data_IF_185304908123
#
_entry.id   IF_185304908123
#
_cell.length_a   1.000
_cell.length_b   1.000
_cell.length_c   1.000
_cell.angle_alpha   90.00
_cell.angle_beta   90.00
_cell.angle_gamma   90.00
#
_symmetry.space_group_name_H-M   'P 1'
#
loop_
_entity.id
_entity.type
_entity.pdbx_description
1 polymer ?
#
# COMPACT_ATOMS: atom_id res chain seq x y z
N UNK A 1 10.17 -3.89 24.29
CA UNK A 1 9.88 -5.50 22.99
C UNK A 1 8.13 -5.25 23.24
N UNK A 2 7.64 -5.12 22.13
CA UNK A 2 5.94 -5.38 22.55
C UNK A 2 5.53 -6.55 23.05
N UNK A 3 6.07 -7.12 23.30
CA UNK A 3 5.54 -8.30 24.16
C UNK A 3 5.49 -8.36 25.54
N UNK A 4 6.14 -6.78 26.15
CA UNK A 4 5.45 -6.04 27.04
C UNK A 4 4.56 -4.97 27.08
N UNK A 5 3.95 -5.06 26.15
CA UNK A 5 3.03 -3.93 25.87
C UNK A 5 1.43 -4.46 25.71
N UNK A 6 0.58 -3.66 26.28
CA UNK A 6 -1.19 -4.57 26.37
C UNK A 6 -1.78 -3.39 26.05
N UNK A 7 -2.97 -3.21 25.43
CA UNK A 7 -3.89 -1.82 25.97
C UNK A 7 -4.63 -2.20 27.44
N UNK A 8 -5.29 -1.42 28.12
CA UNK A 8 -5.86 -1.51 29.43
C UNK A 8 -6.87 -0.53 29.37
N UNK A 9 -7.75 -0.41 29.80
CA UNK A 9 -8.43 0.77 30.41
C UNK A 9 -7.68 1.49 31.57
N UNK A 10 -8.04 2.85 31.52
CA UNK A 10 -7.84 3.76 32.42
C UNK A 10 -7.98 3.05 34.05
N UNK A 11 -9.01 2.77 34.47
CA UNK A 11 -8.77 2.30 35.78
C UNK A 11 -8.39 0.81 36.65
N UNK A 12 -7.78 -0.03 35.00
CA UNK A 12 -6.87 -1.19 34.92
C UNK A 12 -5.66 -0.78 35.54
N UNK A 13 -5.46 0.16 34.34
CA UNK A 13 -3.68 0.71 34.35
C UNK A 13 -3.52 1.52 35.74
N UNK A 14 -4.09 2.18 36.61
CA UNK A 14 -4.31 2.82 37.75
C UNK A 14 -4.25 1.55 38.79
N UNK A 15 -5.43 1.34 38.50
CA UNK A 15 -5.49 -0.27 40.12
C UNK A 15 -3.94 -1.07 40.05
N UNK A 16 -3.45 -1.36 38.31
CA UNK A 16 -2.14 -1.94 38.43
C UNK A 16 -0.63 -1.30 38.92
N UNK A 17 -0.60 -0.23 38.61
CA UNK A 17 0.03 0.51 38.64
C UNK A 17 1.76 0.14 37.85
N UNK A 18 2.64 0.06 39.05
CA UNK A 18 3.72 -0.51 39.04
C UNK A 18 3.96 -1.85 39.04
N UNK A 19 2.86 -2.74 39.82
CA UNK A 19 2.96 -4.26 40.13
C UNK A 19 3.17 -4.59 39.01
N UNK A 20 3.66 -6.42 38.92
CA UNK A 20 3.59 -7.07 37.81
C UNK A 20 2.11 -7.74 37.35
N UNK A 21 2.14 -8.19 35.76
CA UNK A 21 0.52 -8.82 36.15
C UNK A 21 0.01 -10.14 36.42
N UNK A 22 1.26 -10.83 36.73
CA UNK A 22 0.98 -11.63 37.37
C UNK A 22 1.02 -11.81 38.71
N UNK A 23 1.33 -10.78 39.81
CA UNK A 23 0.77 -10.33 41.16
C UNK A 23 -0.44 -9.87 41.22
N UNK A 24 -0.40 -8.49 39.96
CA UNK A 24 -1.79 -8.19 40.04
C UNK A 24 -3.16 -9.12 39.84
N UNK A 25 -2.76 -10.27 38.99
CA UNK A 25 -4.41 -10.92 38.57
C UNK A 25 -4.10 -12.57 39.35
N UNK A 26 -3.27 -12.14 40.46
CA UNK A 26 -3.00 -14.06 41.07
C UNK A 26 -4.75 -14.34 41.52
N UNK A 27 -5.76 -13.50 41.77
CA UNK A 27 -6.87 -14.22 41.57
C UNK A 27 -7.61 -14.66 40.59
N UNK A 28 -7.23 -14.15 39.53
CA UNK A 28 -7.50 -14.43 38.09
C UNK A 28 -6.83 -14.97 37.16
N UNK A 29 -6.53 -16.04 37.28
CA UNK A 29 -5.65 -17.30 36.49
C UNK A 29 -5.99 -16.99 34.96
N UNK A 30 -7.37 -17.55 34.99
CA UNK A 30 -7.86 -17.40 33.27
C UNK A 30 -7.65 -16.13 32.62
N UNK A 31 -7.73 -14.61 33.37
CA UNK A 31 -7.44 -13.96 32.38
C UNK A 31 -5.89 -13.43 32.47
N UNK A 32 -5.13 -13.56 33.83
CA UNK A 32 -3.55 -13.54 33.32
C UNK A 32 -3.07 -14.90 31.89
N UNK A 33 -3.58 -16.01 32.24
CA UNK A 33 -3.48 -16.80 30.84
C UNK A 33 -3.59 -16.34 29.38
N UNK A 34 -5.25 -15.47 29.19
CA UNK A 34 -5.32 -14.61 28.11
C UNK A 34 -4.80 -13.73 27.86
N UNK A 35 -4.33 -12.92 28.53
CA UNK A 35 -2.85 -11.84 28.38
C UNK A 35 -1.69 -12.26 27.65
N UNK A 36 -1.12 -12.77 28.45
CA UNK A 36 -0.04 -13.73 28.34
C UNK A 36 0.15 -14.57 26.81
N UNK A 37 -1.21 -15.37 26.65
CA UNK A 37 -0.77 -15.51 25.30
C UNK A 37 -1.15 -14.95 24.12
N UNK A 38 -1.43 -13.91 24.41
CA UNK A 38 -1.83 -12.55 23.56
C UNK A 38 -0.24 -12.08 23.52
N UNK A 39 0.06 -11.70 24.50
CA UNK A 39 1.32 -11.24 24.44
C UNK A 39 2.74 -11.85 23.66
N UNK A 40 2.38 -13.46 23.17
CA UNK A 40 3.05 -14.47 23.04
C UNK A 40 3.33 -14.27 21.71
N UNK A 41 2.22 -13.76 21.11
CA UNK A 41 1.01 -14.13 19.74
C UNK A 41 2.14 -13.92 18.89
N UNK A 42 2.89 -14.57 17.73
CA UNK A 42 3.94 -14.14 16.81
C UNK A 42 3.00 -13.07 16.08
N UNK A 43 3.86 -12.02 15.87
CA UNK A 43 3.56 -10.81 14.39
C UNK A 43 4.18 -11.37 13.22
N UNK A 44 3.31 -12.72 12.63
CA UNK A 44 3.77 -13.25 11.57
C UNK A 44 4.00 -12.01 10.10
N UNK A 45 2.67 -11.14 10.61
CA UNK A 45 2.64 -10.20 9.64
C UNK A 45 3.42 -8.99 9.30
N UNK A 46 3.61 -8.55 10.40
CA UNK A 46 4.98 -7.26 10.68
C UNK A 46 6.30 -8.39 10.14
N UNK A 47 6.25 -9.65 10.27
CA UNK A 47 7.59 -10.25 9.94
C UNK A 47 7.73 -10.42 8.49
N UNK A 48 6.58 -10.75 7.92
CA UNK A 48 6.45 -10.87 6.57
C UNK A 48 6.42 -9.24 5.97
N UNK A 49 6.32 -8.15 6.12
CA UNK A 49 6.43 -6.70 5.69
C UNK A 49 8.10 -6.50 5.85
N UNK A 50 8.84 -6.83 7.34
CA UNK A 50 10.29 -6.61 7.78
C UNK A 50 11.26 -7.55 6.60
N UNK A 51 10.82 -8.95 6.32
CA UNK A 51 11.51 -9.63 5.81
C UNK A 51 11.83 -9.33 4.01
N UNK A 52 10.53 -8.52 3.25
CA UNK A 52 10.44 -7.96 2.20
C UNK A 52 11.17 -6.99 2.03
N UNK A 53 10.48 -6.08 3.03
CA UNK A 53 12.06 -4.68 2.98
C UNK A 53 13.22 -4.95 2.95
N UNK A 54 13.96 -5.90 4.08
CA UNK A 54 15.34 -6.69 3.91
C UNK A 54 15.82 -6.89 2.69
N UNK A 55 14.66 -7.75 2.20
CA UNK A 55 15.28 -8.71 0.62
C UNK A 55 14.85 -7.11 -0.26
N UNK A 56 14.26 -6.86 -0.38
CA UNK A 56 14.54 -5.39 -1.66
C UNK A 56 15.19 -4.78 -0.83
N UNK A 57 15.72 -3.93 0.21
CA UNK A 57 16.99 -3.57 0.00
C UNK A 57 18.17 -4.49 0.05
N UNK A 58 18.45 -5.67 -0.07
CA UNK A 58 19.51 -6.32 -0.42
C UNK A 58 19.11 -6.48 -1.73
N UNK A 59 18.14 -6.31 -2.70
CA UNK A 59 18.27 -5.82 -4.49
C UNK A 59 18.52 -5.00 -4.48
N UNK A 60 18.20 -3.55 -4.18
CA UNK A 60 18.80 -2.66 -4.87
C UNK A 60 20.16 -2.34 -4.38
N UNK A 61 20.59 -2.26 -2.92
CA UNK A 61 21.95 -2.45 -2.97
C UNK A 61 22.89 -3.49 -4.09
N UNK A 62 22.26 -4.34 -4.18
CA UNK A 62 23.23 -5.38 -5.72
C UNK A 62 23.43 -4.63 -6.74
N UNK A 63 22.40 -3.62 -7.29
CA UNK A 63 22.76 -2.63 -8.47
C UNK A 63 23.56 -1.88 -8.63
N UNK A 64 24.32 -1.61 -7.13
CA UNK A 64 25.88 -0.57 -7.49
C UNK A 64 25.47 0.56 -7.34
N UNK A 65 24.23 0.83 -7.17
CA UNK A 65 23.62 2.42 -7.01
C UNK A 65 23.90 2.74 -5.84
N UNK A 66 23.85 4.52 -5.34
CA UNK A 66 23.55 4.94 -4.05
C UNK A 66 22.22 4.26 -4.02
N UNK A 67 22.14 4.07 -2.70
CA UNK A 67 20.46 3.11 -1.74
C UNK A 67 20.36 4.12 -0.38
N UNK A 68 19.52 4.83 -0.41
CA UNK A 68 19.03 5.12 1.05
C UNK A 68 17.58 4.82 1.62
N UNK A 69 17.69 4.77 2.79
CA UNK A 69 16.71 4.60 3.69
C UNK A 69 15.92 5.48 4.97
N UNK A 70 14.87 5.98 4.57
CA UNK A 70 14.22 6.17 5.55
C UNK A 70 12.95 5.50 6.50
N UNK A 71 13.01 6.38 7.78
CA UNK A 71 12.17 5.30 8.76
C UNK A 71 10.21 6.49 8.40
N UNK A 72 9.73 6.02 8.60
CA UNK A 72 8.13 6.66 8.58
C UNK A 72 8.68 7.82 9.35
N UNK A 73 8.80 7.65 10.59
CA UNK A 73 9.31 8.95 11.65
C UNK A 73 9.80 10.01 10.97
N UNK A 74 11.24 9.79 10.41
CA UNK A 74 11.92 10.97 9.67
C UNK A 74 11.51 11.14 8.49
N UNK A 75 10.52 10.84 7.79
CA UNK A 75 9.88 11.40 6.26
C UNK A 75 8.81 11.93 7.01
N UNK A 76 7.67 11.88 8.20
CA UNK A 76 7.06 13.10 8.97
C UNK A 76 7.61 14.08 8.97
N UNK A 77 8.97 13.89 9.78
CA UNK A 77 9.85 15.17 10.57
C UNK A 77 10.63 15.79 9.97
N UNK A 78 10.54 15.75 8.19
CA UNK A 78 11.24 16.47 7.26
C UNK A 78 10.42 17.16 6.51
N UNK A 79 8.91 16.46 6.38
CA UNK A 79 7.52 17.24 6.04
C UNK A 79 7.18 17.86 6.51
N UNK A 80 7.01 17.84 8.00
CA UNK A 80 6.80 18.55 8.98
C UNK A 80 7.86 19.99 9.20
N UNK A 81 8.95 19.72 9.30
CA UNK A 81 10.01 21.17 9.46
C UNK A 81 9.78 22.05 8.17
N UNK A 82 9.25 21.36 6.95
CA UNK A 82 9.53 21.81 5.36
C UNK A 82 7.86 22.46 5.29
N UNK A 83 6.97 22.71 5.99
CA UNK A 83 5.39 22.56 6.35
C UNK A 83 5.03 22.07 5.28
N UNK A 84 5.48 21.10 4.70
CA UNK A 84 4.46 20.83 3.40
C UNK A 84 3.20 19.39 4.22
N UNK A 85 2.36 19.93 3.18
CA UNK A 85 1.12 18.81 3.14
C UNK A 85 1.32 17.35 3.01
N UNK A 86 0.57 16.79 3.45
CA UNK A 86 0.22 14.83 3.59
C UNK A 86 -0.10 14.72 2.54
N UNK A 87 1.19 14.05 1.41
CA UNK A 87 0.48 13.65 0.19
C UNK A 87 1.24 12.29 -0.47
N UNK A 88 1.01 11.35 -0.99
CA UNK A 88 2.15 10.15 -1.27
C UNK A 88 3.13 10.50 -2.28
N UNK A 89 3.37 11.79 -3.20
CA UNK A 89 4.55 12.00 -3.85
C UNK A 89 5.37 13.14 -2.88
N UNK A 90 4.35 13.75 -2.35
CA UNK A 90 5.38 14.84 -1.12
C UNK A 90 6.10 13.63 -0.16
N UNK A 91 5.57 13.00 0.70
CA UNK A 91 6.45 11.81 1.18
C UNK A 91 7.06 10.84 0.42
N UNK A 92 7.18 10.37 -0.69
CA UNK A 92 8.43 10.22 -1.40
C UNK A 92 9.38 10.76 -1.38
N UNK A 93 9.26 12.18 -1.91
CA UNK A 93 10.53 13.00 -1.67
C UNK A 93 10.76 13.60 -0.24
N UNK A 94 10.39 12.82 0.62
CA UNK A 94 10.57 13.41 1.97
C UNK A 94 11.59 12.04 2.33
N UNK A 95 11.61 11.23 1.80
CA UNK A 95 12.09 10.20 2.27
C UNK A 95 13.94 10.02 2.31
N UNK A 96 14.40 9.89 3.45
CA UNK A 96 15.63 9.83 4.07
C UNK A 96 16.77 10.70 4.68
N UNK A 97 17.68 10.60 5.50
CA UNK A 97 18.15 12.06 5.33
C UNK A 97 18.84 12.77 4.63
N UNK A 98 19.03 12.49 3.28
CA UNK A 98 19.67 13.62 2.24
C UNK A 98 18.25 14.36 1.90
N UNK A 99 17.30 14.52 2.51
CA UNK A 99 16.04 15.17 1.85
C UNK A 99 16.59 16.93 1.69
N UNK A 100 16.72 17.43 0.92
CA UNK A 100 16.81 18.96 0.70
C UNK A 100 15.87 19.64 1.00
N UNK A 101 15.78 20.74 1.19
CA UNK A 101 14.78 21.78 0.83
C UNK A 101 14.24 21.95 -0.65
N UNK A 102 12.99 21.42 -0.23
CA UNK A 102 12.08 21.21 -1.24
C UNK A 102 11.32 22.23 -2.23
N UNK A 103 11.73 22.43 -3.12
CA UNK A 103 11.13 23.56 -3.95
C UNK A 103 9.96 22.58 -4.81
N UNK A 104 8.80 23.19 -4.23
CA UNK A 104 7.25 22.30 -5.12
C UNK A 104 6.34 23.06 -5.64
N UNK A 105 7.05 24.18 -6.20
CA UNK A 105 5.88 25.15 -6.74
C UNK A 105 5.96 24.66 -8.05
N UNK A 106 4.92 24.82 -9.03
CA UNK A 106 4.56 24.97 -10.07
C UNK A 106 5.03 23.13 -10.59
N UNK A 107 5.09 22.67 -9.49
CA UNK A 107 5.03 21.17 -10.15
C UNK A 107 3.80 20.64 -10.57
N UNK A 108 4.03 19.81 -11.84
CA UNK A 108 2.80 19.71 -12.35
C UNK A 108 2.84 17.59 -12.36
N UNK A 109 1.88 17.03 -11.53
CA UNK A 109 1.69 15.54 -10.73
C UNK A 109 1.33 15.06 -12.56
N UNK A 110 1.74 14.27 -12.77
CA UNK A 110 1.50 13.03 -13.82
C UNK A 110 0.26 12.24 -13.02
N UNK A 111 -0.84 12.14 -13.59
CA UNK A 111 -2.04 11.25 -12.61
C UNK A 111 -1.99 10.05 -13.50
N UNK A 112 -1.42 8.95 -13.12
CA UNK A 112 -1.68 7.73 -14.11
C UNK A 112 -2.35 6.70 -13.40
N UNK A 113 -3.60 6.20 -13.91
CA UNK A 113 -4.84 5.61 -13.13
C UNK A 113 -4.42 4.12 -13.77
N UNK A 114 -3.70 3.28 -12.72
CA UNK A 114 -4.25 1.98 -12.99
C UNK A 114 -5.39 1.13 -13.52
N UNK A 115 -5.53 0.71 -14.33
CA UNK A 115 -7.38 0.25 -14.87
C UNK A 115 -7.12 -1.13 -14.72
N UNK A 116 -6.02 -1.95 -13.76
CA UNK A 116 -5.94 -3.48 -13.70
C UNK A 116 -5.83 -3.97 -14.69
N UNK A 117 -5.43 -5.80 -14.59
CA UNK A 117 -5.23 -6.27 -15.63
C UNK A 117 -6.63 -6.92 -16.14
N UNK A 118 -6.53 -6.93 -17.25
CA UNK A 118 -7.97 -7.51 -18.16
C UNK A 118 -8.21 -8.77 -17.33
N UNK A 119 -9.61 -9.19 -17.49
CA UNK A 119 -10.05 -10.17 -16.86
C UNK A 119 -9.60 -11.64 -17.58
N UNK A 120 -8.63 -12.93 -16.17
CA UNK A 120 -7.97 -13.61 -17.05
C UNK A 120 -9.19 -14.71 -17.46
N UNK A 121 -10.75 -14.43 -17.09
CA UNK A 121 -11.54 -15.71 -18.06
C UNK A 121 -11.67 -15.55 -19.27
N UNK A 122 -11.21 -16.76 -19.84
CA UNK A 122 -11.37 -17.09 -21.13
C UNK A 122 -12.63 -17.72 -22.12
N UNK A 123 -13.40 -17.90 -20.91
CA UNK A 123 -14.79 -18.21 -21.42
C UNK A 123 -15.76 -17.81 -20.40
N UNK A 124 -16.50 -16.84 -21.07
CA UNK A 124 -17.62 -16.19 -20.67
C UNK A 124 -18.74 -17.36 -19.98
N UNK A 125 -19.48 -17.14 -19.56
CA UNK A 125 -20.51 -18.45 -18.75
C UNK A 125 -21.69 -17.54 -18.73
N UNK A 126 -23.29 -18.06 -19.35
CA UNK A 126 -24.40 -17.62 -19.02
C UNK A 126 -24.35 -17.76 -17.41
N UNK A 127 -25.93 -17.23 -17.32
CA UNK A 127 -26.33 -17.45 -15.45
C UNK A 127 -26.38 -18.75 -14.87
N UNK A 128 -26.65 -19.73 -15.78
CA UNK A 128 -26.30 -21.75 -14.84
C UNK A 128 -24.66 -22.22 -15.20
N UNK A 129 -23.83 -21.15 -15.65
CA UNK A 129 -22.48 -21.94 -15.83
C UNK A 129 -22.05 -22.34 -16.99
N UNK A 130 -22.88 -22.26 -18.33
CA UNK A 130 -22.63 -22.78 -19.37
C UNK A 130 -21.87 -22.03 -20.50
N UNK A 131 -20.75 -22.61 -21.06
CA UNK A 131 -20.23 -21.62 -21.76
C UNK A 131 -20.84 -20.81 -22.97
N UNK A 132 -20.96 -19.84 -22.74
CA UNK A 132 -21.90 -18.80 -24.07
C UNK A 132 -20.64 -17.88 -25.31
N UNK A 133 -19.54 -17.27 -24.78
CA UNK A 133 -18.36 -17.28 -25.73
C UNK A 133 -17.25 -17.04 -25.37
N UNK A 134 -15.95 -17.75 -26.09
CA UNK A 134 -14.81 -17.31 -25.87
C UNK A 134 -14.26 -15.65 -25.88
N UNK A 135 -13.71 -15.17 -25.42
CA UNK A 135 -12.64 -14.20 -24.79
C UNK A 135 -11.39 -14.61 -25.90
N UNK A 136 -11.13 -13.75 -27.28
CA UNK A 136 -9.45 -13.75 -27.50
C UNK A 136 -8.77 -13.30 -26.80
N UNK A 137 -7.71 -14.02 -27.01
CA UNK A 137 -6.31 -13.83 -26.32
C UNK A 137 -5.94 -12.06 -27.04
N UNK A 138 -5.50 -12.01 -28.04
CA UNK A 138 -5.71 -11.35 -29.23
C UNK A 138 -6.37 -9.47 -28.48
N UNK A 139 -5.04 -8.90 -28.55
CA UNK A 139 -5.31 -7.25 -27.52
C UNK A 139 -5.51 -6.06 -28.54
N UNK A 140 -4.76 -6.47 -29.55
CA UNK A 140 -4.63 -5.48 -30.31
C UNK A 140 -5.83 -5.67 -31.79
N UNK A 141 -6.65 -4.85 -31.98
CA UNK A 141 -7.76 -4.96 -32.61
C UNK A 141 -7.37 -3.71 -33.78
N UNK A 142 -7.71 -3.66 -34.85
CA UNK A 142 -7.30 -2.74 -36.18
C UNK A 142 -6.08 -2.05 -35.95
N UNK A 143 -4.88 -2.35 -35.34
CA UNK A 143 -4.09 -1.79 -34.78
C UNK A 143 -4.27 -0.55 -33.49
N UNK A 144 -5.08 -1.00 -32.64
CA UNK A 144 -5.47 -0.28 -31.65
C UNK A 144 -5.24 -1.22 -30.24
N UNK A 145 -4.97 -0.79 -29.54
CA UNK A 145 -5.37 -1.63 -27.76
C UNK A 145 -6.27 -0.88 -26.37
N UNK A 146 -6.14 -0.95 -25.75
CA UNK A 146 -7.01 -0.58 -24.59
C UNK A 146 -5.95 0.39 -24.13
N UNK A 147 -6.53 1.71 -23.85
CA UNK A 147 -5.44 2.73 -23.70
C UNK A 147 -4.83 3.89 -24.54
N UNK A 148 -5.03 3.50 -25.63
CA UNK A 148 -4.57 4.54 -26.99
C UNK A 148 -5.49 5.51 -27.08
N UNK A 149 -4.89 6.47 -27.49
CA UNK A 149 -5.91 7.89 -27.94
C UNK A 149 -5.72 7.65 -29.43
N UNK A 150 -7.06 7.64 -29.62
CA UNK A 150 -7.36 7.61 -31.03
C UNK A 150 -8.20 8.38 -32.06
N UNK A 151 -7.89 9.25 -32.61
CA UNK A 151 -8.67 10.48 -34.09
C UNK A 151 -9.08 9.48 -34.79
N UNK A 152 -10.55 9.24 -34.60
CA UNK A 152 -11.99 8.93 -35.80
C UNK A 152 -12.52 9.86 -36.96
N UNK A 153 -12.25 10.35 -37.81
CA UNK A 153 -12.60 10.82 -38.53
C UNK A 153 -13.58 10.23 -39.79
N UNK A 154 -15.10 10.24 -39.60
CA UNK A 154 -16.13 9.87 -40.00
C UNK A 154 -16.81 10.42 -41.35
N UNK A 155 -16.59 10.19 -42.38
CA UNK A 155 -16.86 11.44 -43.56
C UNK A 155 -18.48 10.68 -43.81
N UNK A 156 -19.07 9.82 -43.28
CA UNK A 156 -20.30 9.62 -43.97
C UNK A 156 -21.24 8.67 -42.97
N UNK A 157 -22.96 8.47 -43.03
CA UNK A 157 -23.85 8.09 -41.85
C UNK A 157 -24.20 9.13 -40.90
N UNK A 158 -24.95 8.28 -39.71
CA UNK A 158 -25.84 8.75 -38.88
C UNK A 158 -24.43 9.65 -37.92
N UNK A 159 -23.01 9.22 -38.18
CA UNK A 159 -22.66 9.45 -36.69
C UNK A 159 -21.18 10.36 -37.34
N UNK A 160 -21.51 11.39 -38.83
CA UNK A 160 -20.64 12.18 -39.22
C UNK A 160 -19.76 12.70 -37.94
N UNK A 161 -18.55 13.39 -38.09
CA UNK A 161 -17.47 13.83 -37.34
C UNK A 161 -16.09 13.47 -36.89
N UNK A 162 -15.59 14.00 -36.15
CA UNK A 162 -14.05 13.69 -35.74
C UNK A 162 -14.42 13.52 -34.44
N UNK A 163 -13.71 12.81 -33.55
CA UNK A 163 -13.66 11.93 -31.94
C UNK A 163 -12.40 11.67 -32.08
N UNK A 164 -12.03 12.12 -30.97
CA UNK A 164 -10.98 11.87 -30.02
C UNK A 164 -10.68 11.81 -28.32
N UNK A 165 -10.69 9.93 -28.42
CA UNK A 165 -10.51 10.20 -27.45
C UNK A 165 -9.32 8.49 -26.86
#
# INVERSE_FOLDING_TARGET
>A
SITNLTLSCEKCNTKKGTKDIKDFLKKDPSKLEKILKQAKRPLADAAAVNTTRTALLKVLKATGLPVETGSGGLTKFNRSEQNLEKTHWIDAACVGQSTPILNIKGVKLLLITANGHGSRQSCRTDKYGFPSRHVPREKIHFGFQTGDIAKAVVTAGKKIGTYVG
#
